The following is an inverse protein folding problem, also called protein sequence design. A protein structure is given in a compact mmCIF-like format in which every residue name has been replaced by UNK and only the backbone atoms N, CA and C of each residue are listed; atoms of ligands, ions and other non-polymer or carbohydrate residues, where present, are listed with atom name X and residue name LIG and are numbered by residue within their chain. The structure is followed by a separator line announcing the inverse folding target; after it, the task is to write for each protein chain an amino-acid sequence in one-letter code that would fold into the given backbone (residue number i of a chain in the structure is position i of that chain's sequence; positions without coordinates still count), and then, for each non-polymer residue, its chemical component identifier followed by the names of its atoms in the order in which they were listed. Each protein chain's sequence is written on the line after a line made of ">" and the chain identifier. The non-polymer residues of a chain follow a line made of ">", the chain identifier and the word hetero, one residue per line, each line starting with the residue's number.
data_IF_348825427418
#
_entry.id   IF_348825427418
#
_cell.length_a   1.000
_cell.length_b   1.000
_cell.length_c   1.000
_cell.angle_alpha   90.00
_cell.angle_beta   90.00
_cell.angle_gamma   90.00
#
_symmetry.space_group_name_H-M   'P 1'
#
loop_
_entity.id
_entity.type
_entity.pdbx_description
1 polymer ?
#
# COMPACT_ATOMS: atom_id res chain seq x y z
N UNK A 1 28.27 -34.40 26.36
CA UNK A 1 28.20 -34.62 24.41
C UNK A 1 28.95 -33.85 24.18
N UNK A 2 30.54 -34.35 23.45
CA UNK A 2 31.04 -33.45 22.45
C UNK A 2 29.82 -33.11 20.95
N UNK A 3 29.99 -31.99 20.77
CA UNK A 3 29.58 -31.15 19.31
C UNK A 3 30.44 -32.39 18.02
N UNK A 4 29.63 -32.57 17.10
CA UNK A 4 30.78 -33.32 16.16
C UNK A 4 31.01 -32.32 15.37
N UNK A 5 32.86 -32.82 15.09
CA UNK A 5 33.70 -31.97 14.48
C UNK A 5 33.09 -30.85 13.74
N UNK A 6 32.17 -31.22 12.84
CA UNK A 6 31.50 -30.27 11.81
C UNK A 6 30.75 -28.61 12.68
N UNK A 7 30.21 -28.75 13.53
CA UNK A 7 30.04 -27.87 14.46
C UNK A 7 31.05 -26.70 15.00
N UNK A 8 31.98 -27.16 15.08
CA UNK A 8 33.44 -26.65 15.88
C UNK A 8 33.77 -25.79 14.52
N UNK A 9 34.44 -26.47 13.37
CA UNK A 9 34.03 -25.85 12.30
C UNK A 9 33.22 -24.78 11.70
N UNK A 10 31.69 -24.51 11.64
CA UNK A 10 30.75 -23.99 11.47
C UNK A 10 31.00 -22.51 12.41
N UNK A 11 31.04 -23.42 13.75
CA UNK A 11 31.50 -22.17 14.75
C UNK A 11 32.89 -21.74 14.58
N UNK A 12 33.65 -21.63 14.21
CA UNK A 12 35.18 -20.74 13.86
C UNK A 12 34.52 -20.43 12.71
N UNK A 13 34.10 -20.56 11.51
CA UNK A 13 33.67 -19.90 10.25
C UNK A 13 32.63 -18.57 10.81
N UNK A 14 32.03 -18.95 10.96
CA UNK A 14 30.53 -17.55 12.06
C UNK A 14 31.23 -16.66 13.29
N UNK A 15 32.71 -17.21 13.95
CA UNK A 15 33.08 -16.30 14.48
C UNK A 15 34.19 -15.13 13.22
N UNK A 16 34.97 -15.84 12.70
CA UNK A 16 35.81 -15.51 11.68
C UNK A 16 34.94 -14.22 10.70
N UNK A 17 33.66 -14.69 10.17
CA UNK A 17 33.41 -14.21 9.08
C UNK A 17 32.43 -12.76 10.28
N UNK A 18 31.76 -12.93 11.27
CA UNK A 18 31.65 -11.42 12.62
C UNK A 18 32.68 -11.00 12.52
N UNK A 19 33.97 -11.05 12.98
CA UNK A 19 35.50 -10.63 13.03
C UNK A 19 35.83 -9.61 11.88
N UNK A 20 35.63 -10.20 10.82
CA UNK A 20 36.02 -10.19 9.33
C UNK A 20 34.86 -8.82 9.10
N UNK A 21 33.34 -9.25 9.62
CA UNK A 21 32.67 -8.41 8.81
C UNK A 21 32.80 -6.94 9.91
N UNK A 22 32.84 -6.75 10.81
CA UNK A 22 33.29 -5.90 12.32
C UNK A 22 34.42 -5.28 11.42
N UNK A 23 35.82 -5.65 11.37
CA UNK A 23 36.83 -4.92 10.94
C UNK A 23 36.62 -4.36 9.12
N UNK A 24 35.79 -4.47 8.39
CA UNK A 24 35.23 -3.64 7.39
C UNK A 24 34.47 -3.10 7.62
N UNK A 25 33.13 -3.21 8.14
CA UNK A 25 32.83 -2.06 9.06
C UNK A 25 33.52 -0.79 9.78
N UNK A 26 34.49 -1.12 10.50
CA UNK A 26 35.37 -0.10 11.26
C UNK A 26 36.18 0.50 9.79
N UNK A 27 36.43 0.18 9.23
CA UNK A 27 37.54 0.58 7.71
C UNK A 27 36.70 1.78 6.96
N UNK A 28 35.27 1.21 6.59
CA UNK A 28 34.05 2.06 6.16
C UNK A 28 33.79 2.92 6.92
N UNK A 29 33.65 3.33 8.30
CA UNK A 29 33.56 4.45 8.86
C UNK A 29 34.53 5.40 8.70
N UNK A 30 35.51 5.17 8.33
CA UNK A 30 36.65 5.89 8.56
C UNK A 30 36.37 6.32 7.11
N UNK A 31 36.85 5.70 6.35
CA UNK A 31 36.75 6.26 4.86
C UNK A 31 35.63 5.82 3.89
N UNK A 32 34.51 6.56 4.49
CA UNK A 32 32.62 5.78 3.65
C UNK A 32 33.06 5.28 2.28
N UNK A 33 32.72 4.54 1.05
CA UNK A 33 32.57 4.57 0.14
C UNK A 33 31.44 5.44 -0.32
N UNK A 34 31.55 5.81 -1.54
CA UNK A 34 30.66 6.48 -2.26
C UNK A 34 29.02 6.27 -2.01
N UNK A 35 28.09 6.81 -1.90
CA UNK A 35 27.10 6.61 -2.27
C UNK A 35 26.30 5.45 -3.59
N UNK A 36 25.70 4.51 -3.71
CA UNK A 36 25.32 3.88 -4.93
C UNK A 36 24.00 4.47 -5.05
N UNK A 37 23.98 4.36 -6.57
CA UNK A 37 22.56 5.53 -7.31
C UNK A 37 22.54 4.15 -8.29
N UNK A 38 21.38 3.48 -7.79
CA UNK A 38 20.82 2.66 -8.88
C UNK A 38 19.86 2.70 -9.77
N UNK A 39 19.54 2.10 -11.18
CA UNK A 39 19.62 2.19 -12.58
C UNK A 39 17.52 2.91 -12.42
N UNK A 40 17.02 2.73 -11.12
CA UNK A 40 15.75 3.19 -10.87
C UNK A 40 15.83 4.71 -9.91
N UNK A 41 16.86 5.15 -10.06
CA UNK A 41 16.72 6.47 -9.46
C UNK A 41 17.78 7.42 -9.76
N UNK A 42 17.55 8.85 -10.41
CA UNK A 42 18.67 9.71 -10.33
C UNK A 42 19.89 10.39 -9.60
N UNK A 43 18.78 9.84 -8.09
CA UNK A 43 19.78 10.45 -7.14
C UNK A 43 20.47 9.35 -5.93
N UNK A 44 21.79 9.37 -5.60
CA UNK A 44 22.21 8.20 -4.80
C UNK A 44 21.29 8.23 -3.28
N UNK A 45 21.58 6.70 -2.92
CA UNK A 45 20.72 6.37 -2.34
C UNK A 45 21.27 6.90 -0.85
N UNK A 46 20.74 7.24 0.22
CA UNK A 46 21.24 7.65 1.34
C UNK A 46 21.80 6.67 2.35
N UNK A 47 22.95 6.54 2.96
CA UNK A 47 23.76 6.19 3.52
C UNK A 47 22.75 5.72 5.22
N UNK A 48 23.37 4.60 5.64
CA UNK A 48 22.55 4.22 7.30
C UNK A 48 22.20 6.11 7.98
N UNK A 49 23.44 6.68 8.49
CA UNK A 49 23.71 7.62 8.93
C UNK A 49 22.86 8.94 8.98
N UNK A 50 22.51 9.54 7.18
CA UNK A 50 21.97 10.08 6.57
C UNK A 50 20.61 9.86 6.60
N UNK A 51 20.10 8.55 6.59
CA UNK A 51 18.27 8.12 6.86
C UNK A 51 17.60 9.07 8.12
N UNK A 52 16.71 9.81 7.99
CA UNK A 52 16.45 10.33 8.79
C UNK A 52 15.12 9.28 9.42
N UNK A 53 14.22 9.48 10.10
CA UNK A 53 13.43 8.80 10.79
C UNK A 53 12.22 9.56 11.10
N UNK A 54 11.03 9.25 11.32
CA UNK A 54 9.45 10.32 11.67
C UNK A 54 10.08 10.14 13.40
N UNK A 55 9.45 11.27 14.70
CA UNK A 55 9.47 10.57 15.66
C UNK A 55 8.59 9.56 16.15
N UNK A 56 9.18 8.46 16.49
CA UNK A 56 8.51 7.16 16.64
C UNK A 56 8.55 6.87 18.47
N UNK A 57 7.83 5.88 19.32
CA UNK A 57 7.69 5.98 20.67
C UNK A 57 6.50 6.59 20.81
N UNK A 58 6.56 6.75 22.73
CA UNK A 58 5.49 7.16 23.17
C UNK A 58 6.08 8.03 24.51
N UNK A 59 5.47 8.85 24.56
CA UNK A 59 4.21 9.89 24.10
C UNK A 59 4.64 10.57 22.80
N UNK A 60 4.27 11.01 22.04
CA UNK A 60 4.51 11.93 20.78
C UNK A 60 3.49 12.59 20.54
N UNK A 61 4.07 13.69 19.83
CA UNK A 61 2.87 14.64 19.06
C UNK A 61 2.69 14.50 17.37
N UNK A 62 1.70 14.23 16.64
CA UNK A 62 1.28 14.14 15.29
C UNK A 62 0.23 15.28 14.99
N UNK A 63 -0.11 15.19 13.46
CA UNK A 63 -1.22 15.50 13.29
C UNK A 63 -2.01 14.55 12.90
N UNK A 64 -3.13 15.06 13.19
CA UNK A 64 -4.81 14.02 13.12
C UNK A 64 -5.62 15.02 12.29
N UNK A 65 -6.81 14.16 11.64
CA UNK A 65 -7.95 14.57 11.47
C UNK A 65 -9.10 14.86 12.79
N UNK A 66 -9.69 16.07 12.98
CA UNK A 66 -11.14 15.71 13.44
C UNK A 66 -11.74 15.34 12.70
N UNK A 67 -12.67 14.44 13.44
CA UNK A 67 -13.86 13.81 12.48
C UNK A 67 -15.06 13.86 11.98
N UNK A 68 -15.17 15.02 12.84
CA UNK A 68 -16.47 15.92 12.25
C UNK A 68 -16.57 17.01 11.34
N UNK A 69 -14.99 17.60 11.78
CA UNK A 69 -14.64 18.81 10.50
C UNK A 69 -14.52 18.65 9.37
N UNK A 70 -14.15 17.26 9.20
CA UNK A 70 -13.99 16.53 7.78
C UNK A 70 -15.41 16.07 7.13
N UNK A 71 -16.15 15.85 7.82
CA UNK A 71 -17.63 15.26 7.52
C UNK A 71 -18.50 16.76 7.50
N UNK A 72 -18.11 17.56 7.75
CA UNK A 72 -18.67 19.04 7.82
C UNK A 72 -17.96 19.45 5.71
N UNK A 73 -16.73 19.19 6.01
CA UNK A 73 -15.84 19.76 4.76
C UNK A 73 -16.37 18.67 3.52
N UNK A 74 -16.85 17.79 3.61
CA UNK A 74 -16.73 16.53 2.99
C UNK A 74 -18.38 17.11 2.33
N UNK A 75 -19.35 17.87 3.05
CA UNK A 75 -20.72 18.19 3.11
C UNK A 75 -20.76 19.29 2.25
N UNK A 76 -19.36 20.00 2.37
CA UNK A 76 -19.69 21.58 1.54
C UNK A 76 -19.78 21.30 0.50
N UNK A 77 -18.46 20.59 0.08
CA UNK A 77 -18.53 20.31 -1.34
C UNK A 77 -19.26 19.38 -1.93
N UNK A 78 -20.14 18.37 -1.38
CA UNK A 78 -20.94 17.44 -1.93
C UNK A 78 -22.53 18.45 -2.51
N UNK A 79 -22.67 19.18 -1.15
CA UNK A 79 -24.11 19.87 -1.12
C UNK A 79 -24.35 21.79 -1.05
N UNK A 80 -22.86 22.32 -0.74
CA UNK A 80 -23.12 23.34 -1.37
C UNK A 80 -22.14 23.68 -2.62
N UNK A 81 -21.61 22.83 -3.31
CA UNK A 81 -21.29 22.65 -4.38
C UNK A 81 -18.86 23.13 -4.11
N UNK A 82 -18.42 23.57 -2.69
CA UNK A 82 -17.45 24.07 -2.96
C UNK A 82 -16.54 23.53 -3.70
N UNK A 83 -15.34 23.98 -4.22
CA UNK A 83 -14.45 23.50 -4.73
C UNK A 83 -13.39 22.55 -4.17
N UNK A 84 -13.49 21.21 -4.53
CA UNK A 84 -12.76 20.04 -3.76
C UNK A 84 -11.22 20.49 -3.70
N UNK A 85 -10.37 21.46 -4.45
CA UNK A 85 -9.28 21.69 -4.62
C UNK A 85 -8.63 22.79 -3.08
N UNK A 86 -10.21 23.60 -2.62
CA UNK A 86 -9.62 24.48 -1.59
C UNK A 86 -9.34 23.73 -0.24
N UNK A 87 -9.34 22.23 -0.12
CA UNK A 87 -9.20 21.42 1.07
C UNK A 87 -7.87 21.09 1.27
N UNK A 88 -7.07 21.28 -0.25
CA UNK A 88 -5.69 21.10 0.12
C UNK A 88 -4.98 22.61 0.70
N UNK A 89 -5.34 23.46 1.01
CA UNK A 89 -5.05 24.80 1.19
C UNK A 89 -5.41 24.98 2.46
N UNK A 90 -6.75 24.91 2.78
CA UNK A 90 -7.45 25.17 3.95
C UNK A 90 -7.51 24.42 4.96
N UNK A 91 -6.95 22.84 5.14
CA UNK A 91 -6.94 21.98 5.26
C UNK A 91 -7.96 21.85 6.64
N UNK A 92 -9.33 21.55 6.27
CA UNK A 92 -10.09 21.56 7.51
C UNK A 92 -10.10 20.42 8.55
N UNK A 93 -10.09 20.86 9.32
CA UNK A 93 -9.89 19.82 10.44
C UNK A 93 -8.40 19.17 10.74
N UNK A 94 -7.38 19.71 10.32
CA UNK A 94 -6.04 19.21 10.50
C UNK A 94 -5.76 20.09 12.24
N UNK A 95 -5.22 18.82 13.15
CA UNK A 95 -5.17 19.54 14.36
C UNK A 95 -4.15 18.72 14.79
N UNK A 96 -3.79 18.88 16.06
CA UNK A 96 -2.48 18.23 16.49
C UNK A 96 -3.42 17.40 17.47
N UNK A 97 -2.23 16.12 17.46
CA UNK A 97 -2.74 14.71 18.19
C UNK A 97 -1.96 14.13 19.31
N UNK A 98 -1.90 13.74 19.97
CA UNK A 98 -1.01 13.23 21.18
C UNK A 98 -1.05 11.50 20.73
N UNK A 99 0.00 10.77 20.67
CA UNK A 99 0.04 9.20 20.79
C UNK A 99 0.45 9.27 22.08
N UNK A 100 0.00 7.89 22.88
CA UNK A 100 0.43 7.83 24.32
C UNK A 100 0.16 5.86 24.92
N UNK A 101 0.80 5.54 25.63
CA UNK A 101 0.94 4.24 26.30
C UNK A 101 -0.55 4.52 27.37
N UNK A 102 -1.25 3.51 27.24
CA UNK A 102 -2.17 3.41 28.81
C UNK A 102 -2.80 1.55 28.64
N UNK A 103 -1.91 1.42 29.46
CA UNK A 103 -2.46 0.34 30.18
C UNK A 103 -1.88 -0.98 28.86
N UNK A 104 -0.78 -1.03 28.11
CA UNK A 104 -0.72 -1.86 27.31
C UNK A 104 -0.95 -1.42 25.97
N UNK A 105 -1.63 -0.23 25.73
CA UNK A 105 -2.63 -0.09 24.23
C UNK A 105 -2.32 1.24 24.29
N UNK A 106 -1.84 1.72 22.78
CA UNK A 106 -1.30 2.92 22.16
C UNK A 106 -2.73 3.71 21.41
N UNK A 107 -2.90 4.86 22.32
CA UNK A 107 -4.40 5.90 22.09
C UNK A 107 -3.76 7.22 21.48
N UNK A 108 -4.68 7.77 19.93
CA UNK A 108 -4.54 8.80 19.28
C UNK A 108 -5.47 9.78 20.07
N UNK A 109 -5.36 11.04 21.13
CA UNK A 109 -5.56 11.63 21.67
C UNK A 109 -5.50 13.07 21.39
N UNK A 110 -6.75 13.74 20.81
CA UNK A 110 -7.02 14.88 20.27
C UNK A 110 -8.43 16.01 20.41
N UNK A 111 -7.64 17.18 20.65
CA UNK A 111 -8.74 17.99 20.93
C UNK A 111 -9.25 19.25 19.81
N UNK A 112 -10.07 18.72 19.14
CA UNK A 112 -10.41 20.12 18.20
C UNK A 112 -11.12 21.18 18.62
N UNK A 113 -10.63 22.64 18.40
CA UNK A 113 -10.85 23.61 19.31
C UNK A 113 -12.76 23.87 19.16
N UNK A 114 -13.66 23.55 18.04
CA UNK A 114 -14.86 23.35 17.57
C UNK A 114 -15.53 22.24 18.08
N UNK A 115 -15.31 20.87 17.97
CA UNK A 115 -15.79 19.23 18.14
C UNK A 115 -15.52 19.08 19.11
N UNK A 116 -14.60 19.91 20.35
CA UNK A 116 -14.12 18.82 21.41
C UNK A 116 -12.62 17.75 21.19
N UNK A 117 -13.03 17.22 22.43
CA UNK A 117 -12.32 16.16 22.50
C UNK A 117 -12.77 14.36 21.74
N UNK A 118 -11.55 13.79 21.31
CA UNK A 118 -11.64 12.28 20.53
C UNK A 118 -9.94 11.45 21.49
N UNK A 119 -10.71 10.20 21.33
CA UNK A 119 -9.39 9.58 21.66
C UNK A 119 -10.06 8.16 20.85
N UNK A 120 -8.70 7.71 19.94
CA UNK A 120 -8.70 6.49 19.19
C UNK A 120 -7.69 5.93 19.45
N UNK A 121 -8.14 4.22 19.68
CA UNK A 121 -7.16 3.27 20.08
C UNK A 121 -6.29 2.33 18.45
N UNK A 122 -5.44 3.29 18.75
CA UNK A 122 -4.67 2.79 17.69
C UNK A 122 -3.85 1.15 17.68
N UNK A 123 -3.59 1.09 18.46
CA UNK A 123 -2.90 -0.63 19.05
C UNK A 123 -3.02 -1.19 20.08
N UNK A 124 -3.90 -2.59 19.97
CA UNK A 124 -4.16 -2.93 21.60
C UNK A 124 -2.93 -3.38 21.86
N UNK A 125 -2.04 -3.91 21.40
CA UNK A 125 -0.64 -4.18 21.94
C UNK A 125 0.69 -3.36 21.63
N UNK A 126 0.77 -2.90 22.37
CA UNK A 126 2.43 -1.80 22.47
C UNK A 126 3.69 -2.44 21.69
N UNK A 127 3.80 -3.53 22.48
CA UNK A 127 5.11 -3.95 22.00
C UNK A 127 4.83 -4.24 20.96
N UNK A 128 3.96 -5.07 20.13
CA UNK A 128 3.60 -5.44 18.80
C UNK A 128 4.30 -3.67 17.92
N UNK A 129 3.61 -2.80 18.66
CA UNK A 129 3.95 -1.46 17.59
C UNK A 129 5.31 -1.01 17.68
N UNK A 130 5.64 -1.11 18.67
CA UNK A 130 7.09 -0.60 19.31
C UNK A 130 7.86 -1.33 18.08
N UNK A 131 7.92 -3.07 18.07
CA UNK A 131 8.23 -3.83 16.83
C UNK A 131 8.07 -3.58 15.97
N UNK A 132 7.28 -3.30 15.10
CA UNK A 132 6.89 -2.55 13.88
C UNK A 132 7.56 -0.93 13.81
N UNK A 133 7.73 -0.49 14.65
CA UNK A 133 8.44 0.90 14.88
C UNK A 133 9.93 0.71 14.41
N UNK A 134 10.40 -0.37 15.17
CA UNK A 134 12.19 -0.26 15.23
C UNK A 134 12.34 -1.47 13.83
N UNK A 135 11.58 -1.81 13.52
CA UNK A 135 11.72 -2.42 11.52
C UNK A 135 11.75 -0.92 10.65
N UNK A 136 10.98 0.04 11.21
CA UNK A 136 11.73 1.39 10.19
C UNK A 136 13.07 1.58 9.88
N UNK A 137 13.18 1.44 8.31
CA UNK A 137 14.39 0.99 8.04
C UNK A 137 15.18 2.43 7.69
N UNK A 138 14.15 3.80 7.98
CA UNK A 138 14.42 4.89 7.92
C UNK A 138 14.34 5.39 6.04
N UNK A 139 13.81 6.81 6.33
CA UNK A 139 13.83 7.71 4.88
C UNK A 139 15.25 7.34 4.15
N UNK A 140 15.16 6.85 2.78
CA UNK A 140 16.26 6.33 1.71
C UNK A 140 16.38 7.47 0.77
N UNK A 141 15.68 8.33 0.39
CA UNK A 141 15.04 8.78 -0.96
C UNK A 141 13.74 9.74 -0.49
N UNK A 142 14.32 10.89 -1.68
CA UNK A 142 13.55 11.87 -1.46
C UNK A 142 12.35 12.01 -2.74
N UNK A 143 11.44 12.17 -3.14
CA UNK A 143 10.49 11.99 -4.11
C UNK A 143 10.71 13.14 -4.82
N UNK A 144 11.13 12.51 -6.52
CA UNK A 144 11.43 14.44 -7.40
C UNK A 144 10.63 13.82 -8.37
N UNK A 145 11.03 14.95 -9.59
CA UNK A 145 10.74 15.07 -10.81
C UNK A 145 8.98 14.75 -10.72
N UNK A 146 8.52 15.16 -9.85
CA UNK A 146 6.67 15.49 -9.55
C UNK A 146 6.10 16.99 -9.62
N UNK A 147 6.73 18.00 -10.00
CA UNK A 147 6.05 19.11 -9.94
C UNK A 147 4.86 19.19 -10.67
N UNK A 148 4.41 18.18 -11.46
CA UNK A 148 3.17 18.63 -11.98
C UNK A 148 1.79 17.51 -11.47
N UNK A 149 2.45 16.52 -10.41
CA UNK A 149 1.33 15.13 -10.16
C UNK A 149 1.78 15.67 -7.79
N UNK A 150 2.27 16.22 -7.65
CA UNK A 150 2.64 16.39 -6.47
C UNK A 150 1.64 17.43 -5.17
N UNK A 151 0.47 17.84 -5.70
CA UNK A 151 -0.23 19.17 -5.12
C UNK A 151 -1.13 18.42 -4.54
N UNK A 152 -0.89 17.52 -3.35
CA UNK A 152 -1.81 16.72 -2.43
C UNK A 152 -1.53 17.38 -0.79
N UNK A 153 -1.39 18.70 -0.80
CA UNK A 153 -1.02 19.29 0.29
C UNK A 153 -0.36 18.53 1.66
N UNK A 154 -1.15 18.35 2.61
CA UNK A 154 -0.40 17.42 3.70
C UNK A 154 -0.26 15.76 3.53
N UNK A 155 -0.99 15.39 2.27
CA UNK A 155 -0.71 14.27 1.97
C UNK A 155 0.08 13.54 0.79
N UNK A 156 1.01 15.01 0.30
CA UNK A 156 1.81 15.15 -0.56
C UNK A 156 3.12 13.81 -0.45
N UNK A 157 3.66 12.90 -1.28
CA UNK A 157 4.22 11.81 -1.19
C UNK A 157 5.60 12.30 -0.91
N UNK A 158 6.34 12.71 0.08
CA UNK A 158 8.00 13.34 0.31
C UNK A 158 8.78 12.14 0.19
N UNK A 159 8.80 11.01 0.53
CA UNK A 159 9.86 9.98 0.56
C UNK A 159 9.42 8.53 0.23
N UNK A 160 9.72 7.82 -0.37
CA UNK A 160 9.18 6.17 -1.16
C UNK A 160 10.51 5.10 -1.33
N UNK A 161 9.89 4.12 -0.94
CA UNK A 161 10.79 2.89 -1.13
C UNK A 161 10.30 1.83 -1.77
N UNK A 162 9.39 2.34 -2.60
CA UNK A 162 8.49 1.28 -3.80
C UNK A 162 7.01 1.89 -3.68
N UNK A 163 6.34 1.80 -4.72
CA UNK A 163 4.51 1.87 -4.57
C UNK A 163 4.02 1.29 -5.54
N UNK A 164 2.69 0.24 -5.03
CA UNK A 164 1.68 -0.19 -5.31
C UNK A 164 0.76 1.28 -5.97
N UNK A 165 0.80 1.09 -7.10
CA UNK A 165 -0.31 1.91 -7.56
C UNK A 165 -2.01 1.62 -7.72
N UNK A 166 -2.71 1.51 -7.26
CA UNK A 166 -4.12 1.00 -6.84
C UNK A 166 -4.70 1.61 -7.91
N UNK A 167 -5.59 0.96 -8.95
CA UNK A 167 -6.65 1.69 -10.11
C UNK A 167 -7.71 1.00 -9.75
N UNK A 168 -8.66 1.50 -9.79
CA UNK A 168 -10.10 1.63 -9.90
C UNK A 168 -10.84 1.34 -11.12
N UNK A 169 -10.59 0.57 -11.90
CA UNK A 169 -11.03 0.54 -13.27
C UNK A 169 -12.81 0.17 -13.25
N UNK A 170 -13.40 0.09 -12.15
CA UNK A 170 -15.10 0.13 -12.27
C UNK A 170 -15.32 0.03 -10.88
N UNK A 171 -16.42 0.74 -10.26
CA UNK A 171 -17.38 0.29 -9.43
C UNK A 171 -18.25 -0.80 -9.40
N UNK A 172 -18.59 -1.37 -10.13
CA UNK A 172 -19.27 -2.42 -11.01
C UNK A 172 -18.68 -3.60 -10.21
N UNK A 173 -19.46 -4.55 -9.49
CA UNK A 173 -19.09 -5.48 -9.23
C UNK A 173 -20.15 -6.89 -9.49
N UNK A 174 -19.88 -8.25 -9.25
CA UNK A 174 -20.72 -9.16 -9.49
C UNK A 174 -21.06 -9.93 -7.79
N UNK A 175 -20.60 -9.37 -6.56
CA UNK A 175 -21.10 -9.66 -5.33
C UNK A 175 -21.23 -8.22 -4.64
N UNK A 176 -22.37 -8.71 -3.91
CA UNK A 176 -22.86 -7.78 -2.32
C UNK A 176 -22.63 -7.88 -1.19
N UNK A 177 -21.32 -7.90 -1.02
CA UNK A 177 -20.81 -8.40 0.04
C UNK A 177 -21.00 -7.21 1.04
N UNK A 178 -21.29 -7.91 2.46
CA UNK A 178 -21.91 -6.84 3.60
C UNK A 178 -20.50 -5.86 4.55
N UNK A 179 -19.37 -6.01 4.57
CA UNK A 179 -18.20 -5.44 4.70
C UNK A 179 -17.62 -4.73 3.58
N UNK A 180 -18.11 -4.51 2.41
CA UNK A 180 -17.69 -3.82 1.38
C UNK A 180 -17.43 -2.49 1.59
N UNK A 181 -15.71 -1.77 2.08
CA UNK A 181 -16.10 -0.09 2.18
C UNK A 181 -15.73 0.47 0.64
N UNK A 182 -15.67 0.33 -0.16
CA UNK A 182 -15.58 0.90 -1.80
C UNK A 182 -17.47 1.20 -1.79
N UNK A 183 -18.60 0.39 -1.21
CA UNK A 183 -20.34 0.37 -1.45
C UNK A 183 -20.04 0.45 -2.96
N UNK A 184 -19.65 -1.09 -3.33
CA UNK A 184 -19.24 -0.85 -5.23
C UNK A 184 -21.29 -1.70 -5.19
N UNK A 185 -21.24 -0.91 -6.15
CA UNK A 185 -22.79 -1.58 -7.05
C UNK A 185 -23.83 -0.10 -6.60
N UNK A 186 -23.65 0.64 -5.86
CA UNK A 186 -24.47 2.12 -5.19
C UNK A 186 -25.32 2.64 -6.50
N UNK A 187 -26.29 2.83 -6.37
CA UNK A 187 -27.23 2.63 -7.12
C UNK A 187 -27.32 4.75 -7.57
N UNK A 188 -27.44 4.57 -8.76
CA UNK A 188 -27.53 6.22 -9.50
C UNK A 188 -26.55 6.55 -9.91
N UNK A 189 -25.09 5.78 -9.55
CA UNK A 189 -23.72 6.43 -10.44
C UNK A 189 -22.62 5.01 -10.99
N UNK A 190 -22.64 5.55 -11.78
CA UNK A 190 -21.54 4.22 -12.10
C UNK A 190 -19.69 4.95 -12.33
N UNK A 191 -19.27 4.36 -11.82
CA UNK A 191 -17.75 4.95 -12.32
C UNK A 191 -17.14 4.13 -12.86
N UNK A 192 -16.97 4.53 -14.09
CA UNK A 192 -16.15 3.40 -14.91
C UNK A 192 -15.02 4.43 -15.89
N UNK A 193 -14.26 4.29 -15.86
CA UNK A 193 -12.54 4.49 -16.33
C UNK A 193 -12.42 4.13 -17.96
N UNK A 194 -12.69 5.51 -18.44
CA UNK A 194 -12.67 5.25 -19.98
C UNK A 194 -10.89 5.01 -20.66
N UNK A 195 -10.61 4.19 -21.36
CA UNK A 195 -9.30 4.11 -21.80
C UNK A 195 -8.08 5.28 -21.65
N UNK A 196 -8.58 5.98 -22.23
CA UNK A 196 -8.37 7.67 -22.41
C UNK A 196 -7.33 7.59 -20.68
N UNK A 197 -8.44 7.89 -19.51
CA UNK A 197 -8.20 8.07 -18.16
C UNK A 197 -7.19 6.83 -17.92
N UNK A 198 -7.55 5.45 -17.86
CA UNK A 198 -6.34 4.24 -17.87
C UNK A 198 -4.93 4.55 -18.03
N UNK A 199 -5.05 4.62 -19.97
CA UNK A 199 -3.49 5.43 -20.33
C UNK A 199 -2.67 6.73 -19.33
N UNK A 200 -3.98 7.95 -19.06
CA UNK A 200 -3.43 8.76 -18.42
C UNK A 200 -2.79 8.25 -16.87
N UNK A 201 -3.79 8.25 -16.29
CA UNK A 201 -3.19 7.72 -14.80
C UNK A 201 -1.89 7.24 -15.03
N UNK A 202 -1.62 5.73 -16.01
CA UNK A 202 -0.40 4.92 -16.02
C UNK A 202 0.64 5.72 -16.32
N UNK A 203 0.36 6.36 -17.38
CA UNK A 203 1.67 7.34 -17.38
C UNK A 203 1.88 8.20 -16.99
N UNK A 204 1.16 9.15 -16.20
CA UNK A 204 1.66 9.65 -15.28
C UNK A 204 1.92 9.31 -13.60
N UNK A 205 1.48 8.52 -13.34
CA UNK A 205 2.06 7.61 -12.25
C UNK A 205 3.82 6.97 -12.63
N UNK A 206 4.14 6.72 -13.53
CA UNK A 206 5.17 6.53 -14.38
C UNK A 206 6.21 7.58 -14.34
N UNK A 207 6.02 8.68 -14.38
CA UNK A 207 6.54 9.58 -14.63
C UNK A 207 7.10 10.09 -13.16
N UNK A 208 6.73 9.97 -12.16
CA UNK A 208 7.38 10.20 -10.88
C UNK A 208 8.76 9.60 -10.38
N UNK A 209 9.81 10.23 -9.90
CA UNK A 209 11.29 9.60 -9.24
C UNK A 209 11.00 9.74 -7.96
N UNK A 210 12.00 8.57 -6.97
CA UNK A 210 12.25 7.91 -7.81
C UNK A 210 11.59 6.28 -8.45
N UNK A 211 11.44 5.51 -9.13
CA UNK A 211 10.86 4.35 -9.62
C UNK A 211 11.11 2.93 -9.06
N UNK A 212 11.46 2.82 -7.81
CA UNK A 212 11.76 1.64 -6.88
C UNK A 212 10.36 1.04 -7.54
N UNK A 213 10.78 -0.09 -8.25
CA UNK A 213 10.16 -1.60 -8.49
C UNK A 213 8.69 -1.37 -8.42
N UNK A 214 8.28 -0.25 -9.12
CA UNK A 214 6.65 0.32 -9.50
C UNK A 214 5.74 -0.86 -9.67
N UNK A 215 4.61 -1.22 -8.74
CA UNK A 215 3.99 -2.55 -9.33
C UNK A 215 2.11 -1.30 -9.36
N UNK A 216 1.68 -2.02 -9.98
CA UNK A 216 -0.22 -1.71 -10.48
C UNK A 216 -1.26 -2.60 -9.85
N UNK A 217 -2.20 -2.40 -9.47
CA UNK A 217 -2.94 -3.48 -8.62
C UNK A 217 -4.37 -2.55 -9.64
N UNK A 218 -4.95 -3.50 -10.47
CA UNK A 218 -6.23 -3.28 -10.94
C UNK A 218 -7.07 -3.47 -9.84
N UNK A 219 -8.07 -2.68 -9.05
CA UNK A 219 -8.97 -2.74 -8.24
C UNK A 219 -10.56 -2.81 -8.55
N UNK A 220 -10.90 -1.71 -8.17
CA UNK A 220 -12.76 -1.14 -8.08
C UNK A 220 -13.49 -2.20 -7.22
N UNK A 221 -14.68 -2.20 -7.86
CA UNK A 221 -15.66 -3.23 -7.63
C UNK A 221 -15.24 -4.79 -7.85
N UNK A 222 -15.34 -5.02 -9.02
CA UNK A 222 -14.43 -6.42 -9.36
C UNK A 222 -13.88 -5.48 -10.90
N UNK A 223 -12.41 -5.82 -10.91
CA UNK A 223 -11.60 -5.22 -12.04
C UNK A 223 -11.77 -6.04 -13.11
N UNK A 224 -12.06 -7.33 -13.05
CA UNK A 224 -12.65 -8.29 -14.13
C UNK A 224 -13.79 -8.06 -15.43
N UNK A 225 -14.58 -6.95 -14.28
CA UNK A 225 -15.57 -6.70 -15.53
C UNK A 225 -15.84 -5.42 -16.18
N UNK A 226 -14.43 -4.30 -15.89
CA UNK A 226 -14.13 -3.35 -16.64
C UNK A 226 -13.72 -4.30 -18.41
N UNK A 227 -14.49 -3.50 -19.23
CA UNK A 227 -13.84 -4.08 -20.77
C UNK A 227 -12.72 -3.83 -21.02
N UNK A 228 -11.81 -2.86 -20.67
CA UNK A 228 -10.11 -2.90 -20.54
C UNK A 228 -9.30 -3.45 -19.77
N UNK A 229 -9.89 -4.47 -18.68
CA UNK A 229 -9.23 -5.07 -17.69
C UNK A 229 -7.71 -5.98 -18.51
N UNK A 230 -8.17 -6.67 -19.46
CA UNK A 230 -6.78 -7.53 -20.20
C UNK A 230 -5.83 -6.28 -20.94
N UNK A 231 -6.28 -5.19 -21.27
CA UNK A 231 -6.01 -4.29 -22.13
C UNK A 231 -4.50 -3.29 -21.21
N UNK A 232 -5.56 -2.84 -19.81
CA UNK A 232 -4.88 -2.22 -19.30
C UNK A 232 -3.84 -2.93 -18.40
N UNK A 233 -4.01 -4.85 -18.45
CA UNK A 233 -2.79 -5.49 -18.20
C UNK A 233 -1.67 -5.47 -18.74
N UNK A 234 -1.59 -5.67 -20.21
CA UNK A 234 -0.83 -5.30 -21.32
C UNK A 234 0.02 -4.20 -21.60
N UNK A 235 -1.03 -2.73 -21.23
CA UNK A 235 -0.49 -2.16 -21.36
C UNK A 235 0.71 -1.36 -20.12
N UNK A 236 0.36 -1.87 -19.02
CA UNK A 236 1.41 -2.11 -17.89
C UNK A 236 2.73 -2.65 -17.84
N UNK A 237 2.57 -4.09 -18.66
CA UNK A 237 3.84 -3.90 -18.83
C UNK A 237 4.69 -3.36 -20.18
N UNK A 238 3.80 -3.10 -21.21
CA UNK A 238 4.32 -1.90 -22.09
C UNK A 238 4.88 -0.59 -21.21
N UNK A 239 4.29 -0.09 -20.46
CA UNK A 239 4.90 1.40 -20.18
C UNK A 239 5.99 1.20 -18.64
N UNK A 240 5.93 -0.25 -18.88
CA UNK A 240 7.01 -0.76 -17.20
C UNK A 240 6.89 -1.14 -16.23
N UNK A 241 6.00 -1.05 -15.89
CA UNK A 241 5.56 -1.27 -14.60
C UNK A 241 6.54 -2.94 -14.01
N UNK A 242 6.56 -3.34 -12.79
CA UNK A 242 7.70 -4.23 -12.90
C UNK A 242 6.28 -5.48 -12.25
N UNK A 243 5.79 -5.06 -11.73
CA UNK A 243 4.66 -6.18 -11.81
C UNK A 243 2.95 -5.76 -11.78
N UNK A 244 2.25 -6.28 -12.43
CA UNK A 244 0.85 -6.08 -12.51
C UNK A 244 -0.12 -7.16 -11.97
N UNK A 245 -1.05 -6.78 -10.69
CA UNK A 245 -1.93 -6.89 -9.65
C UNK A 245 -3.53 -6.98 -9.84
N UNK A 246 -4.28 -7.57 -9.53
CA UNK A 246 -5.73 -7.90 -9.81
C UNK A 246 -6.30 -7.64 -8.01
N UNK A 247 -6.90 -6.96 -7.84
CA UNK A 247 -7.08 -7.28 -6.75
C UNK A 247 -8.75 -7.65 -6.68
N UNK A 248 -9.08 -9.30 -6.75
CA UNK A 248 -10.55 -9.85 -7.35
C UNK A 248 -11.09 -10.62 -6.55
N UNK A 249 -12.75 -11.03 -6.39
CA UNK A 249 -13.16 -11.51 -6.25
C UNK A 249 -13.22 -13.35 -6.65
N UNK A 250 -12.37 -13.66 -7.62
CA UNK A 250 -12.11 -14.15 -8.69
C UNK A 250 -13.04 -15.21 -9.23
N UNK A 251 -14.07 -14.60 -9.18
CA UNK A 251 -15.68 -15.51 -9.69
C UNK A 251 -15.26 -15.20 -11.61
N UNK A 252 -14.33 -14.36 -12.03
CA UNK A 252 -14.35 -14.77 -13.80
C UNK A 252 -12.97 -15.68 -13.79
N UNK A 253 -12.00 -15.91 -13.33
CA UNK A 253 -11.55 -16.47 -13.04
C UNK A 253 -11.39 -17.82 -12.63
N UNK A 254 -12.66 -18.16 -11.74
CA UNK A 254 -13.55 -19.46 -11.98
C UNK A 254 -13.93 -20.00 -13.13
N UNK A 255 -14.56 -19.27 -13.51
CA UNK A 255 -15.59 -19.04 -14.77
C UNK A 255 -14.69 -19.54 -16.33
N UNK A 256 -13.76 -19.22 -16.25
CA UNK A 256 -13.17 -19.81 -17.78
C UNK A 256 -11.60 -19.82 -17.31
N UNK A 257 -11.08 -20.77 -17.66
CA UNK A 257 -9.67 -20.92 -18.41
C UNK A 257 -9.02 -20.41 -19.23
N UNK A 258 -9.74 -19.88 -20.32
CA UNK A 258 -9.27 -19.14 -21.77
C UNK A 258 -9.14 -17.61 -20.64
N UNK A 259 -10.04 -17.15 -19.62
CA UNK A 259 -9.56 -15.45 -19.13
C UNK A 259 -8.44 -16.17 -18.49
N UNK A 260 -8.34 -17.12 -17.67
CA UNK A 260 -6.48 -17.59 -16.94
C UNK A 260 -5.31 -16.69 -17.82
N UNK A 261 -6.01 -17.53 -18.79
CA UNK A 261 -4.37 -18.05 -19.92
C UNK A 261 -4.75 -16.13 -20.56
N UNK A 262 -5.28 -15.42 -20.77
CA UNK A 262 -5.29 -14.12 -21.65
C UNK A 262 -5.11 -13.62 -20.65
N UNK A 263 -5.78 -13.11 -19.61
CA UNK A 263 -4.74 -12.72 -18.09
C UNK A 263 -2.99 -12.89 -17.78
N UNK A 264 -2.79 -13.99 -17.79
CA UNK A 264 -1.55 -14.44 -17.90
C UNK A 264 -0.61 -14.08 -19.31
N UNK A 265 -1.11 -14.26 -20.28
CA UNK A 265 -0.27 -13.67 -21.64
C UNK A 265 -0.15 -12.05 -21.67
N UNK A 266 -1.16 -11.60 -21.46
CA UNK A 266 -1.47 -10.41 -21.34
C UNK A 266 -0.93 -9.56 -19.82
N UNK A 267 0.49 -10.50 -19.13
CA UNK A 267 1.46 -10.04 -17.95
C UNK A 267 1.04 -9.79 -16.53
N UNK A 268 -0.32 -10.47 -16.59
CA UNK A 268 -0.90 -10.72 -15.04
C UNK A 268 0.28 -11.55 -14.48
N UNK A 269 0.83 -10.81 -13.37
CA UNK A 269 1.72 -11.88 -12.28
C UNK A 269 1.16 -12.27 -10.77
N UNK A 270 0.35 -11.05 -10.32
CA UNK A 270 -0.47 -11.96 -8.71
C UNK A 270 -1.82 -11.71 -9.72
N UNK A 271 -3.05 -12.18 -8.50
CA UNK A 271 -4.42 -12.21 -8.50
C UNK A 271 -4.50 -12.51 -6.47
N UNK A 272 -4.53 -11.13 -6.36
CA UNK A 272 -4.79 -10.70 -4.69
C UNK A 272 -6.17 -11.30 -4.52
N UNK A 273 -6.63 -12.87 -4.21
CA UNK A 273 -7.70 -13.21 -4.34
C UNK A 273 -8.34 -13.11 -2.82
N UNK A 274 -9.52 -12.37 -2.89
CA UNK A 274 -10.71 -12.23 -1.61
C UNK A 274 -10.58 -13.40 -0.79
N UNK A 275 -10.21 -13.64 0.43
CA UNK A 275 -10.54 -14.76 1.33
C UNK A 275 -10.45 -14.30 2.84
N UNK A 276 -11.69 -14.52 3.42
CA UNK A 276 -11.90 -14.73 5.18
C UNK A 276 -11.93 -15.49 5.34
N UNK A 277 -11.51 -17.05 5.19
CA UNK A 277 -11.59 -18.08 5.94
C UNK A 277 -12.00 -19.56 5.14
N UNK A 278 -11.32 -20.55 5.62
CA UNK A 278 -11.40 -21.75 4.88
C UNK A 278 -12.93 -22.40 4.98
N UNK A 279 -13.73 -22.66 3.99
CA UNK A 279 -14.89 -23.17 3.86
C UNK A 279 -15.85 -21.70 3.74
N UNK A 280 -17.77 -22.10 3.37
CA UNK A 280 -18.57 -21.36 2.77
C UNK A 280 -18.93 -20.45 4.49
N UNK A 281 -19.15 -20.60 5.18
CA UNK A 281 -19.58 -20.16 6.41
C UNK A 281 -18.57 -18.90 7.12
N UNK A 282 -17.12 -18.66 6.59
CA UNK A 282 -16.36 -17.61 7.20
C UNK A 282 -16.53 -17.26 5.60
N UNK A 283 -17.45 -16.87 4.62
CA UNK A 283 -17.69 -16.18 3.63
C UNK A 283 -18.92 -15.82 3.28
N UNK A 284 -20.04 -16.28 4.37
CA UNK A 284 -21.19 -16.20 4.11
C UNK A 284 -21.71 -14.76 3.94
N UNK A 285 -20.84 -13.60 4.47
CA UNK A 285 -21.00 -12.12 4.58
C UNK A 285 -20.98 -12.16 3.17
N UNK A 286 -20.18 -12.33 2.39
CA UNK A 286 -20.19 -11.76 0.77
C UNK A 286 -21.41 -12.23 0.30
N UNK A 287 -22.68 -13.14 0.56
CA UNK A 287 -23.89 -13.01 0.10
C UNK A 287 -23.61 -13.95 -1.42
N UNK A 288 -22.67 -14.78 -1.40
CA UNK A 288 -22.46 -16.00 -2.60
C UNK A 288 -22.41 -17.32 -1.90
N UNK A 289 -23.22 -18.59 -1.90
CA UNK A 289 -23.35 -19.70 -1.49
C UNK A 289 -22.11 -20.31 -1.30
N UNK A 290 -21.49 -20.90 -2.41
CA UNK A 290 -20.24 -21.22 -3.13
C UNK A 290 -18.74 -20.80 -2.87
N UNK A 291 -18.80 -19.73 -2.04
CA UNK A 291 -17.61 -18.92 -2.56
C UNK A 291 -16.27 -19.06 -2.24
N UNK A 292 -16.29 -20.03 -1.28
CA UNK A 292 -14.85 -20.78 -1.27
C UNK A 292 -14.81 -21.73 -2.45
N UNK A 293 -15.79 -22.57 -2.66
CA UNK A 293 -15.38 -23.76 -4.00
C UNK A 293 -15.48 -22.94 -5.29
N UNK A 294 -15.91 -21.71 -5.72
CA UNK A 294 -15.36 -21.02 -6.27
C UNK A 294 -14.10 -20.43 -6.10
N UNK A 295 -13.35 -20.17 -5.34
CA UNK A 295 -12.21 -19.69 -5.03
C UNK A 295 -11.15 -21.02 -5.45
N UNK A 296 -11.44 -21.88 -5.16
CA UNK A 296 -10.48 -23.14 -5.21
C UNK A 296 -10.86 -23.43 -6.52
N UNK A 297 -11.66 -23.22 -7.51
CA UNK A 297 -11.90 -23.32 -9.32
C UNK A 297 -10.89 -22.62 -9.59
N UNK A 298 -10.84 -21.28 -8.71
CA UNK A 298 -9.93 -20.11 -9.41
C UNK A 298 -9.00 -20.46 -9.47
N UNK A 299 -8.25 -20.69 -8.07
CA UNK A 299 -7.00 -21.44 -7.67
C UNK A 299 -6.47 -22.09 -9.21
N UNK A 300 -7.55 -23.59 -8.91
CA UNK A 300 -6.96 -24.08 -9.84
C UNK A 300 -6.76 -23.76 -11.40
N UNK A 301 -7.78 -23.21 -12.03
CA UNK A 301 -7.90 -22.56 -13.45
C UNK A 301 -6.42 -21.55 -13.55
N UNK A 302 -5.77 -21.02 -12.54
CA UNK A 302 -4.92 -19.85 -12.71
C UNK A 302 -3.44 -20.37 -12.56
N UNK A 303 -3.49 -22.07 -11.88
CA UNK A 303 -2.67 -22.70 -11.48
C UNK A 303 -1.79 -23.39 -12.98
N UNK A 304 -3.08 -23.50 -13.85
CA UNK A 304 -3.09 -24.27 -15.21
C UNK A 304 -2.39 -23.34 -16.38
#
# INVERSE_FOLDING_TARGET
>A
MAHSPIKYVEKGLSKFASFAFNAIQSVNQYKPAPAFTPKWSEKPLLKSWQKSKPTLGWPRTTDSLCPQCVKEARKRIIEDGEDPFKVIEDRPGEIKAQIINRDNEVWMVKDCPIHGHYEDMMAMDTKFLEHIEAMYPGRDIDAHNDERLHKHGSSTIKHGRGSVLTVDLTNRCNMMCDPCFMDANQVGFVHELSWEDIKEIMDNAVSIKPRRQMSIQFSGGEPTLSPYFLDAIKYSKKVGYNSVQAATNGIEFAKSKEFCRKAAEAGLRYVYLQFDGIGNAANGHRQVGNLFDVKLKAIDNLHE
#
